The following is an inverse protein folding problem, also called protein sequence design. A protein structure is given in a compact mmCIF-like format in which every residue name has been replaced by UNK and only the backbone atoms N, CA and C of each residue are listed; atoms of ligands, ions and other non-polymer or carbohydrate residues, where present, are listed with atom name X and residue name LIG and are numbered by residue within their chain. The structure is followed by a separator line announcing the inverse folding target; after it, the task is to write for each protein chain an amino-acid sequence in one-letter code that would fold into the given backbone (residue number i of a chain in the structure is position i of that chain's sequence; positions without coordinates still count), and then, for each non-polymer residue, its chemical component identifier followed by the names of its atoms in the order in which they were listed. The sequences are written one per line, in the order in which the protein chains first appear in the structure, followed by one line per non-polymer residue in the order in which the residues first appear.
data_IF_511973782881
#
_entry.id   IF_511973782881
#
_cell.length_a   1.000
_cell.length_b   1.000
_cell.length_c   1.000
_cell.angle_alpha   90.00
_cell.angle_beta   90.00
_cell.angle_gamma   90.00
#
_symmetry.space_group_name_H-M   'P 1'
#
loop_
_entity.id
_entity.type
_entity.pdbx_description
1 polymer ?
#
# COMPACT_ATOMS: atom_id res chain seq x y z
N UNK A 1 16.95 2.51 -23.93
CA UNK A 1 17.61 1.34 -22.95
C UNK A 1 18.95 1.44 -23.72
N UNK A 2 20.09 1.77 -23.95
CA UNK A 2 21.18 1.38 -24.01
C UNK A 2 22.65 2.26 -23.67
N UNK A 3 23.85 1.03 -23.43
CA UNK A 3 25.14 1.58 -23.22
C UNK A 3 25.67 2.12 -21.68
N UNK A 4 26.01 0.91 -21.12
CA UNK A 4 26.38 0.43 -20.33
C UNK A 4 27.41 -0.95 -20.61
N UNK A 5 28.43 -0.60 -21.03
CA UNK A 5 29.63 -1.61 -21.76
C UNK A 5 30.49 -1.35 -20.66
N UNK A 6 31.00 -2.06 -19.70
CA UNK A 6 32.27 -2.17 -19.04
C UNK A 6 33.25 -2.97 -19.39
N UNK A 7 34.42 -2.61 -20.27
CA UNK A 7 34.85 -3.22 -21.12
C UNK A 7 36.00 -3.56 -20.49
N UNK A 8 36.19 -5.09 -19.64
CA UNK A 8 37.56 -5.08 -19.27
C UNK A 8 38.55 -6.24 -19.24
N UNK A 9 39.22 -5.27 -19.93
CA UNK A 9 40.46 -5.95 -20.89
C UNK A 9 41.96 -6.89 -19.79
N UNK A 10 42.41 -7.60 -20.19
CA UNK A 10 42.99 -8.30 -19.82
C UNK A 10 44.20 -7.94 -19.82
N UNK A 11 45.28 -8.89 -19.03
CA UNK A 11 46.94 -9.05 -19.12
C UNK A 11 48.15 -8.11 -17.51
N UNK A 12 48.52 -8.84 -17.14
CA UNK A 12 49.74 -8.36 -16.85
C UNK A 12 51.21 -7.84 -17.57
N UNK A 13 51.33 -7.15 -17.05
CA UNK A 13 53.07 -7.33 -16.34
C UNK A 13 53.39 -5.89 -15.82
N UNK A 14 54.36 -5.94 -14.73
CA UNK A 14 55.27 -5.20 -13.79
C UNK A 14 55.31 -4.14 -14.33
N UNK A 15 54.84 -3.17 -13.62
CA UNK A 15 55.96 -1.66 -12.73
C UNK A 15 54.88 -1.36 -11.76
N UNK A 16 55.52 -1.25 -10.66
CA UNK A 16 55.44 0.01 -9.97
C UNK A 16 54.27 0.79 -9.37
N UNK A 17 54.21 1.18 -8.37
CA UNK A 17 52.81 1.93 -8.19
C UNK A 17 51.53 1.44 -7.20
N UNK A 18 51.29 1.16 -6.05
CA UNK A 18 50.21 1.36 -5.36
C UNK A 18 49.30 2.11 -6.19
N UNK A 19 48.15 1.64 -6.70
CA UNK A 19 47.24 2.37 -7.60
C UNK A 19 46.40 3.62 -6.22
N UNK A 20 47.45 4.59 -5.93
CA UNK A 20 47.02 5.51 -5.35
C UNK A 20 45.80 5.97 -6.41
N UNK A 21 44.29 5.32 -5.73
CA UNK A 21 43.54 6.04 -5.67
C UNK A 21 43.13 7.61 -5.47
N UNK A 22 43.42 8.42 -6.75
CA UNK A 22 43.83 9.37 -6.75
C UNK A 22 42.67 10.16 -6.30
N UNK A 23 42.37 10.59 -5.09
CA UNK A 23 41.14 11.66 -4.66
C UNK A 23 40.33 12.21 -6.09
N UNK A 24 39.96 11.75 -7.04
CA UNK A 24 38.80 12.25 -7.82
C UNK A 24 37.16 11.77 -7.65
N UNK A 25 37.26 10.45 -6.88
CA UNK A 25 35.68 10.56 -6.65
C UNK A 25 35.44 11.17 -5.33
N UNK A 26 35.75 12.17 -4.83
CA UNK A 26 35.45 12.68 -3.61
C UNK A 26 35.06 14.12 -4.06
N UNK A 27 35.03 14.19 -5.50
CA UNK A 27 34.73 15.85 -5.64
C UNK A 27 32.75 15.82 -5.05
N UNK A 28 32.52 16.65 -4.57
CA UNK A 28 31.14 17.02 -4.09
C UNK A 28 30.21 17.29 -5.58
N UNK A 29 29.08 15.98 -6.02
CA UNK A 29 28.61 15.74 -7.37
C UNK A 29 28.23 17.91 -7.65
N UNK A 30 28.25 17.90 -8.82
CA UNK A 30 27.81 18.69 -9.63
C UNK A 30 26.51 19.42 -9.37
N UNK A 31 26.14 20.59 -8.57
CA UNK A 31 24.85 21.07 -8.28
C UNK A 31 23.68 20.89 -9.69
N UNK A 32 24.25 21.01 -10.44
CA UNK A 32 23.07 20.78 -11.73
C UNK A 32 22.63 19.31 -11.99
N UNK A 33 23.76 18.44 -11.90
CA UNK A 33 23.85 17.22 -11.69
C UNK A 33 22.90 16.54 -11.00
N UNK A 34 23.14 17.01 -9.39
CA UNK A 34 22.21 16.64 -8.20
C UNK A 34 20.74 17.21 -8.66
N UNK A 35 20.62 18.17 -9.10
CA UNK A 35 19.01 19.17 -9.46
C UNK A 35 18.70 17.70 -10.47
N UNK A 36 18.80 17.69 -11.55
CA UNK A 36 18.82 16.53 -12.23
C UNK A 36 18.33 15.08 -12.05
N UNK A 37 18.96 14.98 -11.19
CA UNK A 37 19.10 13.08 -10.18
C UNK A 37 17.71 13.68 -9.66
N UNK A 38 17.52 14.63 -8.51
CA UNK A 38 16.79 14.54 -7.87
C UNK A 38 15.20 15.12 -8.41
N UNK A 39 15.25 16.01 -10.05
CA UNK A 39 13.90 15.78 -10.87
C UNK A 39 13.63 14.70 -11.25
N UNK A 40 14.45 13.21 -11.46
CA UNK A 40 14.25 12.26 -11.98
C UNK A 40 13.64 11.37 -10.89
N UNK A 41 14.24 11.74 -9.98
CA UNK A 41 13.15 10.90 -8.62
C UNK A 41 12.02 11.35 -8.31
N UNK A 42 11.57 12.29 -8.24
CA UNK A 42 10.66 13.11 -8.30
C UNK A 42 9.58 12.43 -9.23
N UNK A 43 10.09 12.78 -10.41
CA UNK A 43 8.88 12.20 -11.91
C UNK A 43 8.79 10.60 -11.72
N UNK A 44 9.77 9.67 -11.18
CA UNK A 44 9.62 8.68 -10.91
C UNK A 44 9.18 8.23 -9.61
N UNK A 45 9.02 8.81 -8.71
CA UNK A 45 8.03 8.59 -7.73
C UNK A 45 6.53 9.17 -7.78
N UNK A 46 6.18 10.09 -8.59
CA UNK A 46 4.99 10.50 -8.92
C UNK A 46 4.35 9.78 -9.85
N UNK A 47 5.02 8.69 -10.68
CA UNK A 47 4.33 7.71 -11.34
C UNK A 47 4.31 6.66 -10.75
N UNK A 48 5.01 6.16 -9.78
CA UNK A 48 5.19 5.22 -9.04
C UNK A 48 3.94 5.21 -7.78
N UNK A 49 3.80 6.63 -7.40
CA UNK A 49 2.82 7.08 -6.18
C UNK A 49 1.00 6.84 -7.39
N UNK A 50 1.09 7.00 -8.62
CA UNK A 50 -0.06 7.23 -8.80
C UNK A 50 -0.47 5.79 -9.16
N UNK A 51 0.30 4.93 -9.83
CA UNK A 51 0.02 3.08 -9.99
C UNK A 51 -0.17 2.56 -8.59
N UNK A 52 0.86 2.80 -7.58
CA UNK A 52 -0.08 2.26 -6.59
C UNK A 52 -1.27 2.55 -5.68
N UNK A 53 -1.42 3.88 -6.00
CA UNK A 53 -2.98 4.68 -5.88
C UNK A 53 -3.73 3.59 -6.89
N UNK A 54 -4.09 3.51 -7.81
CA UNK A 54 -4.66 2.51 -8.71
C UNK A 54 -4.91 1.08 -8.15
N UNK A 55 -3.59 0.12 -8.08
CA UNK A 55 -3.67 -1.10 -7.74
C UNK A 55 -4.40 -1.06 -6.08
N UNK A 56 -4.21 -0.25 -5.17
CA UNK A 56 -4.81 0.07 -4.08
C UNK A 56 -6.63 0.59 -4.15
N UNK A 57 -6.98 0.96 -4.92
CA UNK A 57 -8.16 1.12 -5.32
C UNK A 57 -8.88 0.08 -6.00
N UNK A 58 -8.11 -0.58 -6.70
CA UNK A 58 -8.74 -2.23 -7.14
C UNK A 58 -9.05 -3.38 -6.33
N UNK A 59 -7.89 -3.27 -4.81
CA UNK A 59 -7.80 -4.11 -4.26
C UNK A 59 -9.37 -3.91 -3.29
N UNK A 60 -9.06 -2.90 -2.69
CA UNK A 60 -10.61 -1.94 -2.06
C UNK A 60 -11.90 -2.55 -2.56
N UNK A 61 -11.91 -2.08 -3.99
CA UNK A 61 -12.90 -2.33 -5.02
C UNK A 61 -13.34 -4.09 -4.69
N UNK A 62 -12.41 -4.38 -4.51
CA UNK A 62 -12.38 -6.42 -4.55
C UNK A 62 -12.81 -6.43 -2.89
N UNK A 63 -12.52 -6.13 -2.38
CA UNK A 63 -12.60 -6.47 -0.80
C UNK A 63 -14.23 -5.85 -0.72
N UNK A 64 -14.93 -4.55 -1.01
CA UNK A 64 -15.99 -4.01 -1.22
C UNK A 64 -17.02 -4.79 -1.66
N UNK A 65 -16.56 -5.70 -2.85
CA UNK A 65 -17.16 -6.56 -3.27
C UNK A 65 -17.62 -8.09 -2.61
N UNK A 66 -16.62 -8.34 -1.63
CA UNK A 66 -16.40 -9.40 -0.91
C UNK A 66 -17.48 -8.99 0.37
N UNK A 67 -17.12 -8.04 1.02
CA UNK A 67 -18.22 -7.87 2.25
C UNK A 67 -19.35 -7.44 2.21
N UNK A 68 -19.53 -6.83 0.69
CA UNK A 68 -21.33 -7.01 0.08
C UNK A 68 -21.78 -8.47 0.23
N UNK A 69 -21.26 -9.11 -0.64
CA UNK A 69 -21.20 -10.57 -0.38
C UNK A 69 -21.93 -11.59 0.75
N UNK A 70 -20.76 -10.95 1.83
CA UNK A 70 -20.57 -11.69 2.81
C UNK A 70 -22.17 -11.09 3.71
N UNK A 71 -22.57 -9.89 3.46
CA UNK A 71 -23.42 -9.36 4.62
C UNK A 71 -24.70 -9.61 3.47
N UNK A 72 -25.08 -10.04 2.30
CA UNK A 72 -26.09 -10.86 1.54
C UNK A 72 -25.98 -12.10 1.94
N UNK A 73 -25.33 -12.91 2.45
CA UNK A 73 -25.08 -14.47 2.61
C UNK A 73 -25.55 -14.28 3.75
N UNK A 74 -25.13 -13.33 4.81
CA UNK A 74 -25.70 -13.57 5.97
C UNK A 74 -26.65 -13.02 6.51
N UNK A 75 -27.37 -12.12 5.78
CA UNK A 75 -28.96 -11.72 5.68
C UNK A 75 -29.70 -12.60 5.26
N UNK A 76 -29.50 -13.71 4.14
CA UNK A 76 -30.14 -14.85 3.24
C UNK A 76 -30.23 -15.65 4.02
N UNK A 77 -28.78 -16.60 4.33
CA UNK A 77 -29.04 -17.64 4.99
C UNK A 77 -28.02 -17.75 6.24
N UNK A 78 -28.87 -16.90 7.54
CA UNK A 78 -27.88 -16.82 8.21
C UNK A 78 -27.79 -18.06 9.53
N UNK A 79 -28.50 -19.26 9.14
CA UNK A 79 -27.80 -20.56 9.72
C UNK A 79 -27.25 -21.36 9.15
N UNK A 80 -26.89 -21.37 7.73
CA UNK A 80 -25.74 -22.24 6.89
C UNK A 80 -24.30 -21.67 7.25
N UNK A 81 -23.76 -20.21 7.99
CA UNK A 81 -22.43 -20.36 8.23
C UNK A 81 -22.73 -20.80 9.77
N UNK A 82 -23.37 -21.11 10.31
CA UNK A 82 -22.91 -21.92 11.60
C UNK A 82 -22.58 -22.77 12.44
N UNK A 83 -22.12 -24.17 11.20
CA UNK A 83 -21.53 -24.84 11.56
C UNK A 83 -19.73 -24.80 11.10
N UNK A 84 -19.66 -23.61 10.52
CA UNK A 84 -18.31 -23.38 9.71
C UNK A 84 -17.69 -22.34 11.22
N UNK A 85 -18.29 -21.62 11.68
CA UNK A 85 -18.44 -20.63 12.36
C UNK A 85 -18.10 -20.88 14.33
N UNK A 86 -17.14 -22.35 14.08
CA UNK A 86 -16.92 -22.97 15.20
C UNK A 86 -15.91 -22.03 15.89
N UNK A 87 -15.63 -21.22 15.56
CA UNK A 87 -14.54 -19.81 16.97
C UNK A 87 -15.36 -18.63 16.82
N UNK A 88 -16.68 -18.72 16.38
CA UNK A 88 -17.67 -17.86 17.00
C UNK A 88 -18.77 -18.69 18.11
N UNK A 89 -18.33 -18.93 18.72
CA UNK A 89 -19.83 -19.01 19.88
C UNK A 89 -20.23 -17.44 20.67
N UNK A 90 -21.54 -17.52 20.19
CA UNK A 90 -22.52 -16.31 20.36
C UNK A 90 -21.81 -14.74 20.39
N UNK A 91 -21.61 -14.83 18.78
CA UNK A 91 -22.06 -13.86 18.05
C UNK A 91 -23.42 -13.17 17.15
N UNK A 92 -24.19 -12.52 17.57
CA UNK A 92 -25.45 -12.07 17.42
C UNK A 92 -24.97 -11.53 15.66
N UNK A 93 -25.71 -12.32 14.51
CA UNK A 93 -25.51 -12.30 13.30
C UNK A 93 -25.86 -10.29 13.06
N UNK A 94 -26.52 -10.01 13.59
CA UNK A 94 -26.64 -8.30 13.08
C UNK A 94 -25.71 -7.81 13.78
N UNK A 95 -24.88 -8.21 14.60
CA UNK A 95 -23.28 -7.59 14.83
C UNK A 95 -22.77 -7.57 14.04
N UNK A 96 -22.41 -8.29 13.12
CA UNK A 96 -21.47 -8.76 11.85
C UNK A 96 -22.17 -8.24 10.92
N UNK A 97 -22.87 -8.39 10.55
CA UNK A 97 -23.57 -7.03 9.24
C UNK A 97 -23.25 -5.78 9.92
N UNK A 98 -23.48 -5.19 10.74
CA UNK A 98 -22.89 -3.76 11.11
C UNK A 98 -21.80 -3.77 11.42
N UNK A 99 -20.94 -4.55 11.16
CA UNK A 99 -19.59 -4.28 11.15
C UNK A 99 -18.78 -4.41 10.11
N UNK A 100 -19.55 -5.36 8.88
CA UNK A 100 -18.97 -5.57 7.77
C UNK A 100 -19.73 -4.22 6.94
N UNK A 101 -20.71 -3.58 7.10
CA UNK A 101 -21.15 -2.34 6.83
C UNK A 101 -20.18 -1.15 7.25
N UNK A 102 -20.09 -1.23 8.45
CA UNK A 102 -18.72 -0.11 8.62
C UNK A 102 -17.39 -0.37 8.35
N UNK A 103 -17.13 -1.60 7.70
CA UNK A 103 -15.88 -1.46 7.14
C UNK A 103 -15.97 -1.99 5.10
N UNK A 104 -17.45 -1.63 5.00
CA UNK A 104 -17.84 -1.14 3.62
C UNK A 104 -17.66 0.11 3.69
N UNK A 105 -18.18 0.90 4.84
CA UNK A 105 -18.01 2.52 4.95
C UNK A 105 -16.86 3.01 5.01
N UNK A 106 -15.80 2.59 5.72
CA UNK A 106 -13.82 3.06 5.53
C UNK A 106 -13.81 3.06 4.30
N UNK A 107 -14.01 1.26 3.82
CA UNK A 107 -13.24 1.19 2.31
C UNK A 107 -14.00 2.00 1.48
N UNK A 108 -15.14 2.61 1.20
CA UNK A 108 -15.26 3.62 0.52
C UNK A 108 -15.01 4.60 0.75
N UNK A 109 -14.63 5.32 2.06
CA UNK A 109 -13.99 6.66 2.29
C UNK A 109 -12.34 6.63 2.11
N UNK A 110 -11.36 5.54 1.77
CA UNK A 110 -10.49 5.26 1.46
C UNK A 110 -10.76 5.09 -0.19
N UNK A 111 -11.45 4.80 -0.57
CA UNK A 111 -11.31 4.65 -2.49
C UNK A 111 -11.63 6.32 -2.92
N UNK A 112 -12.81 7.13 -2.21
CA UNK A 112 -12.53 8.11 -2.23
C UNK A 112 -11.26 9.08 -2.58
N UNK A 113 -10.73 8.78 -1.04
CA UNK A 113 -9.35 9.54 -0.72
C UNK A 113 -8.21 9.19 -1.58
N UNK A 114 -8.34 8.07 -2.09
CA UNK A 114 -7.62 7.31 -3.39
C UNK A 114 -7.35 7.90 -5.07
N UNK A 115 -8.73 8.02 -5.09
CA UNK A 115 -8.91 8.49 -6.50
C UNK A 115 -9.29 10.27 -6.48
N UNK A 116 -9.57 10.68 -5.29
CA UNK A 116 -9.69 12.35 -5.18
C UNK A 116 -7.93 12.65 -5.23
N UNK A 117 -7.76 13.94 -6.32
CA UNK A 117 -6.32 14.50 -6.19
C UNK A 117 -6.44 16.06 -5.64
N UNK A 118 -7.71 16.06 -5.44
CA UNK A 118 -7.67 17.60 -4.50
C UNK A 118 -7.62 17.78 -2.80
N UNK A 119 -7.55 19.23 -2.35
CA UNK A 119 -6.80 19.08 -1.45
C UNK A 119 -7.54 19.01 -0.28
N UNK A 120 -8.90 17.81 -0.49
CA UNK A 120 -10.20 17.30 0.37
C UNK A 120 -9.42 15.86 0.44
N UNK A 121 -8.78 15.15 -0.62
CA UNK A 121 -8.32 13.71 -0.31
C UNK A 121 -7.67 13.48 1.33
N UNK A 122 -6.85 14.27 1.82
CA UNK A 122 -6.34 14.01 3.23
C UNK A 122 -7.60 13.59 4.17
N UNK A 123 -8.10 14.34 4.20
CA UNK A 123 -9.46 14.36 5.14
C UNK A 123 -10.06 13.54 4.97
N UNK A 124 -10.42 12.66 3.64
CA UNK A 124 -10.76 11.49 3.17
C UNK A 124 -10.45 10.24 4.27
N UNK A 125 -9.03 10.16 3.80
CA UNK A 125 -8.14 9.31 4.78
C UNK A 125 -7.78 9.35 6.08
N UNK A 126 -8.21 10.72 6.44
CA UNK A 126 -8.12 10.75 8.37
C UNK A 126 -9.68 9.91 8.33
N UNK A 127 -10.84 10.80 7.93
CA UNK A 127 -11.87 9.84 8.20
C UNK A 127 -12.03 8.62 7.80
N UNK A 128 -11.26 7.75 7.08
CA UNK A 128 -11.07 6.49 7.06
C UNK A 128 -10.76 5.55 8.20
N UNK A 129 -9.75 6.28 8.69
CA UNK A 129 -8.87 5.93 9.51
C UNK A 129 -9.43 6.38 10.78
N UNK A 130 -10.08 7.05 11.40
CA UNK A 130 -11.13 6.96 12.63
C UNK A 130 -12.10 6.46 12.60
N UNK A 131 -13.06 5.98 11.04
CA UNK A 131 -13.61 4.76 11.07
C UNK A 131 -13.38 3.51 11.16
N UNK A 132 -12.40 3.00 11.12
CA UNK A 132 -11.92 2.11 11.02
C UNK A 132 -11.13 1.60 12.32
N UNK A 133 -10.98 2.62 12.97
CA UNK A 133 -11.03 2.22 14.48
C UNK A 133 -11.80 1.05 15.22
N UNK A 134 -12.96 1.38 14.82
CA UNK A 134 -14.25 1.14 15.18
C UNK A 134 -14.75 -0.87 14.95
N UNK A 135 -15.01 -1.02 13.59
CA UNK A 135 -14.61 -2.38 13.39
C UNK A 135 -13.21 -3.27 14.21
N UNK A 136 -11.97 -2.34 13.84
CA UNK A 136 -10.82 -3.48 14.59
C UNK A 136 -10.92 -3.26 16.02
N UNK A 137 -11.37 -2.77 16.91
CA UNK A 137 -11.71 -2.82 18.15
C UNK A 137 -12.41 -3.86 18.34
N UNK A 138 -13.62 -3.84 17.47
CA UNK A 138 -14.97 -4.89 17.50
C UNK A 138 -14.05 -6.39 17.38
N UNK A 139 -13.58 -6.68 16.19
CA UNK A 139 -12.69 -7.93 16.28
C UNK A 139 -11.60 -8.32 17.02
N UNK A 140 -10.88 -7.91 17.42
CA UNK A 140 -9.37 -7.50 18.29
C UNK A 140 -10.65 -8.17 19.87
N UNK A 141 -11.81 -7.48 20.02
CA UNK A 141 -12.02 -7.79 21.14
C UNK A 141 -12.84 -9.40 21.01
N UNK A 142 -13.49 -9.45 19.94
CA UNK A 142 -14.21 -10.74 19.71
C UNK A 142 -12.90 -12.43 19.78
N UNK A 143 -11.98 -11.58 18.86
CA UNK A 143 -10.52 -12.63 19.16
C UNK A 143 -9.63 -13.14 19.89
N UNK A 144 -9.86 -12.41 20.71
CA UNK A 144 -9.42 -12.48 22.04
C UNK A 144 -10.06 -13.14 23.61
N UNK A 145 -11.78 -12.84 23.46
CA UNK A 145 -12.33 -13.76 24.41
C UNK A 145 -12.33 -15.33 23.75
#
# INVERSE_FOLDING_TARGET
MKKLARKWRNSGDDKFSLPIHDDEDSRPMDPQEQEEFVRSLEATQAENNRFWRRVFAILLFCYMQFLLYSIFKQVTSPWEMRPYAYFMEDIYSWMIISADWMAVLVCSFSMKGLIDESVHHRRWIWYSWFTAIVPAMFWLYYMLR
#
